data_IF_680012697636
#
_entry.id   IF_680012697636
#
_cell.length_a   1.000
_cell.length_b   1.000
_cell.length_c   1.000
_cell.angle_alpha   90.00
_cell.angle_beta   90.00
_cell.angle_gamma   90.00
#
_symmetry.space_group_name_H-M   'P 1'
#
loop_
_entity.id
_entity.type
_entity.pdbx_description
1 polymer ?
#
# COMPACT_ATOMS: atom_id res chain seq x y z
N UNK A 1 -5.52 -20.56 -14.86
CA UNK A 1 -5.92 -19.83 -13.67
C UNK A 1 -4.47 -18.83 -14.24
N UNK A 2 -4.35 -17.98 -14.31
CA UNK A 2 -3.51 -16.82 -14.56
C UNK A 2 -2.93 -16.84 -12.92
N UNK A 3 -1.86 -16.84 -12.75
CA UNK A 3 -0.79 -15.73 -11.43
C UNK A 3 -0.12 -14.79 -11.63
N UNK A 4 0.02 -13.45 -10.78
CA UNK A 4 0.52 -12.57 -10.75
C UNK A 4 1.47 -12.31 -9.99
N UNK A 5 2.78 -12.26 -10.42
CA UNK A 5 3.99 -11.79 -9.72
C UNK A 5 4.34 -10.35 -9.90
N UNK A 6 4.40 -9.81 -8.77
CA UNK A 6 4.95 -8.32 -8.75
C UNK A 6 6.15 -8.58 -8.07
N UNK A 7 7.22 -7.76 -8.97
CA UNK A 7 8.80 -7.77 -9.17
C UNK A 7 9.26 -5.93 -8.97
N UNK A 8 10.26 -5.73 -8.24
CA UNK A 8 11.22 -4.74 -7.90
C UNK A 8 12.50 -4.84 -8.59
N UNK A 9 13.68 -4.44 -9.30
CA UNK A 9 14.73 -4.36 -9.39
C UNK A 9 15.35 -3.18 -8.83
N UNK A 10 16.48 -3.64 -8.22
CA UNK A 10 17.81 -4.46 -8.32
C UNK A 10 17.67 -5.49 -7.62
N UNK A 11 18.08 -6.81 -7.96
CA UNK A 11 18.01 -8.20 -7.09
C UNK A 11 16.60 -9.09 -7.24
N UNK A 12 15.80 -8.54 -8.13
CA UNK A 12 14.35 -9.38 -8.04
C UNK A 12 14.10 -10.28 -6.84
N UNK A 13 13.84 -9.80 -6.26
CA UNK A 13 12.64 -9.87 -4.74
C UNK A 13 11.55 -9.73 -5.57
N UNK A 14 10.34 -10.80 -5.39
CA UNK A 14 9.23 -11.19 -5.48
C UNK A 14 8.57 -10.56 -4.38
N UNK A 15 7.99 -9.71 -5.01
CA UNK A 15 6.74 -8.48 -3.71
C UNK A 15 5.90 -9.44 -3.12
N UNK A 16 5.34 -10.10 -4.08
CA UNK A 16 3.94 -10.70 -3.64
C UNK A 16 3.59 -11.99 -5.00
N UNK A 17 3.35 -12.98 -5.05
CA UNK A 17 2.40 -13.99 -5.74
C UNK A 17 0.98 -13.92 -5.67
N UNK A 18 0.22 -14.01 -6.49
CA UNK A 18 -1.41 -14.08 -6.28
C UNK A 18 -1.71 -14.77 -7.11
N UNK A 19 -2.72 -15.27 -7.08
CA UNK A 19 -3.68 -16.07 -7.94
C UNK A 19 -4.98 -14.85 -8.34
N UNK A 20 -4.95 -14.63 -9.69
CA UNK A 20 -5.82 -14.10 -9.89
C UNK A 20 -7.06 -13.96 -10.05
N UNK A 21 -8.30 -13.07 -9.44
CA UNK A 21 -9.60 -13.28 -9.76
C UNK A 21 -9.87 -12.32 -10.11
N UNK A 22 -11.19 -12.22 -11.25
CA UNK A 22 -11.75 -11.48 -11.99
C UNK A 22 -13.01 -10.54 -11.24
N UNK A 23 -12.37 -9.38 -11.53
CA UNK A 23 -12.76 -8.30 -10.75
C UNK A 23 -12.35 -7.55 -10.08
N UNK A 24 -11.58 -8.18 -9.28
CA UNK A 24 -10.29 -7.50 -8.20
C UNK A 24 -9.26 -6.84 -8.56
N UNK A 25 -9.08 -5.62 -7.87
CA UNK A 25 -8.27 -4.47 -7.61
C UNK A 25 -6.92 -4.64 -6.71
N UNK A 26 -6.19 -4.14 -6.86
CA UNK A 26 -4.65 -3.88 -6.14
C UNK A 26 -4.37 -2.61 -5.81
N UNK A 27 -3.72 -2.53 -4.62
CA UNK A 27 -2.78 -1.03 -4.76
C UNK A 27 -1.24 -1.18 -5.18
N UNK A 28 -0.85 -0.67 -5.81
CA UNK A 28 0.49 -0.98 -5.83
C UNK A 28 1.08 0.52 -5.70
N UNK A 29 2.58 0.23 -4.69
CA UNK A 29 2.95 0.94 -4.42
C UNK A 29 4.55 0.74 -4.29
N UNK A 30 5.28 2.01 -4.38
CA UNK A 30 7.09 1.64 -4.50
C UNK A 30 7.56 2.39 -3.53
N UNK A 31 8.94 2.03 -3.00
CA UNK A 31 9.65 2.11 -1.40
C UNK A 31 9.60 4.29 -1.36
N UNK A 32 9.51 4.79 -2.56
CA UNK A 32 9.12 6.02 -2.63
C UNK A 32 7.77 6.66 -1.99
N UNK A 33 6.96 5.85 -1.89
CA UNK A 33 5.66 5.88 -1.93
C UNK A 33 4.77 6.16 -2.52
N UNK A 34 4.93 5.86 -4.14
CA UNK A 34 3.93 7.06 -4.62
C UNK A 34 3.46 5.48 -5.33
N UNK A 35 2.11 5.74 -5.65
CA UNK A 35 1.66 4.39 -5.73
C UNK A 35 -0.09 4.72 -6.58
N UNK A 36 -0.71 3.46 -7.10
CA UNK A 36 -1.86 3.34 -7.69
C UNK A 36 -2.78 2.08 -7.77
N UNK A 37 -4.19 2.74 -7.95
CA UNK A 37 -4.95 1.40 -8.21
C UNK A 37 -5.13 0.77 -9.27
N UNK A 38 -4.89 -0.78 -9.58
CA UNK A 38 -5.01 -1.43 -10.99
C UNK A 38 -5.63 -2.80 -10.77
N UNK A 39 -6.87 -2.67 -11.83
CA UNK A 39 -7.75 -3.89 -11.91
C UNK A 39 -6.67 -5.15 -11.99
N UNK A 40 -6.94 -6.18 -11.41
CA UNK A 40 -6.09 -7.58 -11.89
C UNK A 40 -5.73 -8.37 -13.10
N UNK A 41 -7.23 -8.09 -13.89
CA UNK A 41 -6.71 -8.37 -15.70
C UNK A 41 -5.77 -7.46 -16.25
N UNK A 42 -5.47 -6.13 -15.63
CA UNK A 42 -4.71 -4.80 -16.17
C UNK A 42 -3.16 -5.87 -16.33
N UNK A 43 -3.04 -6.53 -15.16
CA UNK A 43 -1.51 -6.78 -14.34
C UNK A 43 -1.24 -8.49 -15.10
N UNK A 44 -1.87 -8.95 -15.70
CA UNK A 44 -1.69 -10.01 -16.22
C UNK A 44 -0.76 -9.94 -16.98
N UNK A 45 0.38 -10.63 -16.66
CA UNK A 45 1.50 -10.83 -17.44
C UNK A 45 1.27 -11.83 -18.91
N UNK A 46 1.24 -11.78 -20.53
CA UNK A 46 1.28 -12.18 -21.55
C UNK A 46 2.58 -13.37 -22.05
N UNK A 47 3.59 -12.87 -21.49
CA UNK A 47 4.80 -13.09 -21.93
C UNK A 47 5.85 -13.59 -20.54
N UNK A 48 7.28 -15.04 -20.90
CA UNK A 48 7.55 -15.37 -19.38
C UNK A 48 8.58 -13.95 -18.81
N UNK A 49 8.61 -12.71 -19.54
CA UNK A 49 8.98 -11.39 -19.25
C UNK A 49 8.60 -11.08 -17.95
N UNK A 50 7.32 -10.98 -17.95
CA UNK A 50 6.49 -10.25 -16.97
C UNK A 50 6.00 -9.08 -17.45
N UNK A 51 5.38 -8.68 -17.02
CA UNK A 51 4.57 -7.03 -16.52
C UNK A 51 4.79 -6.47 -16.07
N UNK A 52 5.75 -5.24 -16.46
CA UNK A 52 6.18 -4.00 -15.24
C UNK A 52 4.78 -3.10 -15.10
N UNK A 53 4.42 -2.68 -14.30
CA UNK A 53 2.91 -1.91 -14.17
C UNK A 53 3.48 -0.56 -13.58
N UNK A 54 4.49 -1.12 -12.14
CA UNK A 54 4.92 0.25 -11.81
C UNK A 54 6.53 0.66 -12.14
N UNK A 55 6.55 2.26 -12.61
CA UNK A 55 7.79 2.85 -13.33
C UNK A 55 8.82 2.95 -11.58
N UNK A 56 9.61 2.68 -11.59
CA UNK A 56 10.64 2.86 -10.77
C UNK A 56 11.54 3.51 -10.96
N UNK A 57 11.65 4.40 -10.38
CA UNK A 57 13.36 5.53 -10.53
C UNK A 57 14.38 4.67 -9.79
N UNK A 58 15.76 5.21 -10.20
CA UNK A 58 16.77 4.96 -9.19
C UNK A 58 16.64 4.62 -8.18
N UNK A 59 17.28 3.33 -7.66
CA UNK A 59 17.08 2.90 -6.27
C UNK A 59 15.79 2.90 -5.48
N UNK A 60 14.51 3.04 -6.00
CA UNK A 60 13.38 2.75 -5.89
C UNK A 60 12.79 1.28 -6.12
N UNK A 61 12.71 0.42 -4.98
CA UNK A 61 11.77 -0.62 -5.31
C UNK A 61 10.51 -1.04 -5.11
N UNK A 62 9.61 -2.03 -6.23
CA UNK A 62 8.73 -2.08 -5.86
C UNK A 62 8.30 -2.34 -4.48
N UNK A 63 6.97 -1.60 -3.33
CA UNK A 63 7.23 -2.11 -2.21
C UNK A 63 5.87 -3.03 -1.65
N UNK A 64 5.00 -2.81 -2.33
CA UNK A 64 3.31 -3.11 -1.91
C UNK A 64 2.72 -3.91 -3.07
N UNK A 65 2.10 -4.67 -2.92
CA UNK A 65 1.02 -5.13 -3.64
C UNK A 65 -0.35 -5.78 -2.69
N UNK A 66 -0.49 -4.66 -2.51
CA UNK A 66 -2.19 -4.78 -1.37
C UNK A 66 -3.53 -5.56 -2.24
N UNK A 67 -4.60 -6.62 -2.20
CA UNK A 67 -5.47 -6.20 -2.86
C UNK A 67 -6.46 -4.78 -1.62
N UNK A 68 -7.29 -4.31 -2.99
CA UNK A 68 -8.17 -3.31 -2.17
C UNK A 68 -9.30 -3.76 -2.00
N UNK A 69 -9.53 -4.21 -0.54
CA UNK A 69 -10.83 -4.00 -0.38
C UNK A 69 -11.05 -2.82 0.79
N UNK A 70 -12.28 -2.26 0.38
CA UNK A 70 -12.85 -1.14 1.52
C UNK A 70 -12.59 -0.10 0.67
N UNK A 71 -12.89 1.09 1.27
CA UNK A 71 -12.86 2.73 1.01
C UNK A 71 -12.05 3.70 1.42
N UNK A 72 -11.06 2.92 2.50
CA UNK A 72 -10.00 4.34 2.89
C UNK A 72 -8.43 3.29 2.71
N UNK A 73 -7.65 4.20 2.50
CA UNK A 73 -5.90 3.79 2.57
C UNK A 73 -5.29 4.22 3.54
N UNK A 74 -4.92 2.98 4.35
CA UNK A 74 -3.97 3.16 5.38
C UNK A 74 -2.28 3.57 5.12
N UNK A 75 -1.58 4.11 5.27
CA UNK A 75 0.06 4.06 4.83
C UNK A 75 0.91 4.41 5.81
N UNK A 76 1.96 3.58 6.04
CA UNK A 76 2.97 3.98 7.06
C UNK A 76 4.80 4.09 6.62
N UNK A 77 4.84 5.49 6.88
CA UNK A 77 6.40 5.50 6.50
C UNK A 77 7.33 5.12 7.49
N UNK A 78 8.85 5.15 7.24
CA UNK A 78 9.98 4.11 7.85
C UNK A 78 9.78 5.28 8.84
N UNK A 79 9.85 6.47 9.11
CA UNK A 79 9.95 7.26 10.39
C UNK A 79 8.81 7.19 11.36
N UNK A 80 8.20 6.10 11.30
CA UNK A 80 6.70 6.16 12.15
C UNK A 80 5.44 6.59 11.98
N UNK A 81 5.19 7.71 10.98
CA UNK A 81 3.63 8.42 10.60
C UNK A 81 3.25 7.55 9.69
N UNK A 82 1.88 7.33 10.22
CA UNK A 82 0.68 6.85 10.01
C UNK A 82 -0.24 7.84 9.14
N UNK A 83 -1.12 7.84 7.77
CA UNK A 83 -2.12 8.78 7.53
C UNK A 83 -2.87 7.64 6.74
N UNK A 84 -4.45 8.47 7.18
CA UNK A 84 -5.31 7.24 6.02
C UNK A 84 -6.39 8.41 5.35
N UNK A 85 -6.47 7.97 4.01
CA UNK A 85 -6.91 8.83 3.37
C UNK A 85 -8.05 8.07 2.58
N UNK A 86 -9.28 9.02 1.63
CA UNK A 86 -9.90 8.09 1.07
C UNK A 86 -9.34 7.31 0.14
N UNK A 87 -9.74 5.91 -0.69
CA UNK A 87 -9.58 5.33 -1.56
C UNK A 87 -9.66 6.10 -3.24
N UNK A 88 -10.63 6.81 -3.02
CA UNK A 88 -10.85 8.06 -4.10
C UNK A 88 -10.19 9.16 -4.64
N UNK A 89 -9.24 8.84 -3.92
CA UNK A 89 -8.08 9.95 -4.11
C UNK A 89 -6.83 9.30 -4.61
N UNK A 90 -7.31 8.18 -5.11
CA UNK A 90 -6.19 7.34 -5.92
C UNK A 90 -6.64 7.26 -7.33
N UNK A 91 -5.56 7.53 -8.61
CA UNK A 91 -5.92 7.02 -9.73
C UNK A 91 -5.98 5.65 -9.65
N UNK A 92 -7.44 4.83 -10.71
CA UNK A 92 -6.97 3.92 -11.42
C UNK A 92 -6.41 3.79 -12.39
N UNK A 93 -5.12 2.68 -12.71
CA UNK A 93 -4.32 3.17 -13.94
C UNK A 93 -3.58 1.61 -14.03
N UNK A 94 -3.42 1.39 -15.63
CA UNK A 94 -2.76 -0.04 -15.83
C UNK A 94 -1.04 -0.12 -16.32
N UNK A 95 -0.50 1.28 -15.50
CA UNK A 95 1.14 1.10 -16.06
C UNK A 95 1.69 2.45 -15.33
N UNK A 96 2.36 2.92 -14.23
CA UNK A 96 2.52 4.51 -14.39
C UNK A 96 3.80 4.35 -12.80
N UNK A 97 4.20 5.77 -12.35
CA UNK A 97 4.92 5.99 -11.33
C UNK A 97 3.88 5.48 -10.10
N UNK A 98 2.67 6.19 -10.43
CA UNK A 98 1.43 6.50 -9.46
C UNK A 98 1.44 8.08 -8.81
N UNK A 99 0.70 8.27 -8.04
CA UNK A 99 0.59 9.15 -7.14
C UNK A 99 1.61 9.64 -5.86
N UNK A 100 1.61 10.59 -5.32
CA UNK A 100 2.66 10.35 -3.69
C UNK A 100 1.20 10.02 -3.10
N UNK A 101 1.53 9.12 -2.01
CA UNK A 101 0.39 8.09 -0.97
C UNK A 101 0.92 9.59 0.20
N UNK A 102 2.06 9.47 1.05
CA UNK A 102 2.05 10.09 1.81
C UNK A 102 3.64 11.12 2.01
N UNK A 103 3.85 12.07 2.25
CA UNK A 103 4.96 12.67 2.09
C UNK A 103 6.12 12.43 3.45
N UNK A 104 6.77 11.82 3.00
CA UNK A 104 8.16 12.19 3.41
C UNK A 104 9.48 12.84 3.81
N UNK A 105 9.25 13.21 5.14
CA UNK A 105 10.75 14.21 4.90
C UNK A 105 12.46 12.89 5.13
N UNK A 106 12.13 12.07 5.52
CA UNK A 106 13.15 10.78 5.34
C UNK A 106 12.80 9.51 5.23
N UNK A 107 13.33 8.48 4.60
CA UNK A 107 12.64 7.17 4.45
C UNK A 107 11.87 7.47 3.37
N UNK A 108 10.99 6.03 3.18
CA UNK A 108 9.76 6.09 2.48
C UNK A 108 8.58 5.38 2.95
N UNK A 109 8.11 4.79 2.15
CA UNK A 109 6.98 3.52 2.30
C UNK A 109 7.33 2.57 2.97
N UNK A 110 6.93 2.35 4.43
CA UNK A 110 6.99 0.94 4.84
C UNK A 110 6.10 0.05 4.36
N UNK A 111 5.11 0.28 5.14
CA UNK A 111 3.46 -0.43 4.43
C UNK A 111 2.79 0.29 4.17
N UNK A 112 1.47 -0.40 3.47
CA UNK A 112 0.42 0.15 3.62
C UNK A 112 -1.44 -0.73 3.22
N UNK A 113 -2.15 -0.62 3.58
CA UNK A 113 -3.17 -1.28 3.20
C UNK A 113 -4.23 -0.58 2.73
N UNK A 114 -5.66 -0.78 2.26
CA UNK A 114 -6.90 -1.25 2.08
C UNK A 114 -7.83 -1.86 2.81
N UNK A 115 -8.60 -0.76 3.44
CA UNK A 115 -9.91 -0.90 4.80
C UNK A 115 -10.83 -0.78 4.22
N UNK A 116 -12.07 -1.18 4.75
CA UNK A 116 -13.22 -0.53 5.19
C UNK A 116 -13.49 0.72 6.55
N UNK A 117 -13.71 1.74 6.15
CA UNK A 117 -13.21 2.89 7.68
C UNK A 117 -13.84 2.39 8.30
N UNK A 118 -15.06 2.01 8.24
CA UNK A 118 -16.24 1.99 9.34
C UNK A 118 -15.73 0.60 10.06
N UNK A 119 -15.24 0.01 9.29
CA UNK A 119 -14.41 -1.15 10.22
C UNK A 119 -13.85 -0.84 11.35
N UNK A 120 -12.89 0.35 10.66
CA UNK A 120 -11.39 0.52 11.71
C UNK A 120 -10.50 0.10 11.03
N UNK A 121 -9.25 0.70 11.46
CA UNK A 121 -8.07 0.23 11.13
C UNK A 121 -7.66 -0.97 12.34
N UNK A 122 -7.53 -1.95 11.47
CA UNK A 122 -6.70 -3.25 12.67
C UNK A 122 -5.23 -3.81 11.98
N UNK A 123 -4.77 -4.08 13.36
CA UNK A 123 -3.32 -4.70 13.15
C UNK A 123 -2.90 -5.62 14.38
N UNK A 124 -1.95 -6.45 14.16
CA UNK A 124 -1.16 -7.28 14.96
C UNK A 124 -0.01 -6.56 16.02
N UNK A 125 -0.56 -6.23 17.24
CA UNK A 125 0.67 -5.35 18.58
C UNK A 125 1.80 -6.73 18.59
N UNK A 126 3.06 -6.07 19.09
CA UNK A 126 4.03 -7.17 19.22
C UNK A 126 4.25 -8.21 20.13
N UNK A 127 3.07 -8.63 21.05
CA UNK A 127 2.64 -9.53 21.44
C UNK A 127 1.49 -10.05 20.57
N UNK A 128 1.16 -10.11 19.54
CA UNK A 128 0.55 -10.65 18.86
C UNK A 128 -1.04 -10.81 19.01
N UNK A 129 -1.47 -9.44 19.40
CA UNK A 129 -2.59 -9.25 19.91
C UNK A 129 -3.56 -8.73 18.83
N UNK A 130 -4.47 -8.88 18.48
CA UNK A 130 -5.06 -7.62 17.49
C UNK A 130 -5.96 -6.61 18.02
N UNK A 131 -5.11 -5.08 17.22
CA UNK A 131 -5.38 -3.94 17.77
C UNK A 131 -6.41 -3.49 16.64
N UNK A 132 -7.65 -2.85 17.16
CA UNK A 132 -8.26 -1.81 16.25
C UNK A 132 -8.52 -0.71 16.80
N UNK A 133 -8.28 0.65 15.57
CA UNK A 133 -8.60 1.68 16.01
C UNK A 133 -9.79 2.74 15.00
N UNK A 134 -10.54 2.80 15.52
CA UNK A 134 -12.06 3.35 15.02
C UNK A 134 -12.42 4.61 15.69
N UNK A 135 -13.39 4.84 15.39
CA UNK A 135 -14.09 6.21 15.92
C UNK A 135 -13.03 7.53 15.37
N UNK A 136 -13.50 8.17 16.76
CA UNK A 136 -12.39 9.53 17.21
C UNK A 136 -10.61 9.13 17.29
N UNK A 137 -10.35 8.34 17.90
CA UNK A 137 -9.07 8.10 17.29
C UNK A 137 -8.65 7.56 16.19
N UNK A 138 -9.35 7.25 15.34
CA UNK A 138 -9.20 6.87 13.68
C UNK A 138 -8.75 8.11 13.01
N UNK A 139 -10.01 9.46 13.63
CA UNK A 139 -10.12 10.40 12.98
C UNK A 139 -8.51 11.01 12.88
N UNK A 140 -7.88 11.12 14.35
CA UNK A 140 -6.76 12.04 13.87
C UNK A 140 -5.29 11.79 13.16
N UNK A 141 -5.67 10.29 12.43
CA UNK A 141 -4.87 9.86 11.28
C UNK A 141 -5.75 10.14 9.66
N UNK A 142 -6.92 10.54 9.85
CA UNK A 142 -7.09 11.32 8.66
C UNK A 142 -7.37 12.57 8.34
N UNK A 143 -6.25 12.55 7.06
CA UNK A 143 -5.83 13.70 6.54
C UNK A 143 -5.93 13.57 4.60
N UNK A 144 -6.13 14.97 4.41
CA UNK A 144 -5.83 14.51 2.37
C UNK A 144 -4.24 13.62 2.03
N UNK A 145 -4.42 13.13 0.93
CA UNK A 145 -3.39 12.32 0.27
C UNK A 145 -2.28 13.47 0.55
N UNK A 146 -1.30 12.41 0.37
CA UNK A 146 0.57 13.30 -0.05
C UNK A 146 0.56 14.22 1.49
N UNK A 147 -0.10 14.34 2.59
CA UNK A 147 0.18 15.18 3.39
C UNK A 147 1.17 14.39 4.21
N UNK A 148 2.02 14.59 5.59
CA UNK A 148 3.04 13.66 6.82
C UNK A 148 2.47 12.43 7.34
N UNK A 149 0.97 12.87 7.98
CA UNK A 149 0.53 12.18 8.45
C UNK A 149 1.01 12.36 10.04
N UNK A 150 0.60 11.40 11.07
CA UNK A 150 0.79 11.49 12.34
C UNK A 150 1.06 10.42 13.15
N UNK A 151 2.09 10.43 14.08
CA UNK A 151 2.92 9.30 15.03
C UNK A 151 1.84 8.24 14.90
N UNK A 152 2.40 7.05 14.39
CA UNK A 152 1.55 5.81 14.51
C UNK A 152 1.02 5.74 16.43
N UNK A 153 -0.29 5.00 16.06
CA UNK A 153 -1.11 5.29 17.40
C UNK A 153 -0.21 4.14 18.34
N UNK A 154 -0.90 4.07 19.88
CA UNK A 154 0.20 3.26 20.88
C UNK A 154 -0.35 1.99 20.31
N UNK A 155 1.00 1.14 20.40
CA UNK A 155 0.89 -0.50 20.28
C UNK A 155 1.17 -1.00 18.90
N UNK A 156 1.57 0.60 18.01
CA UNK A 156 1.71 0.04 16.30
C UNK A 156 3.12 -0.75 16.45
N UNK A 157 3.48 -1.55 15.47
CA UNK A 157 4.58 -2.64 15.62
C UNK A 157 5.71 -1.51 15.19
N UNK A 158 6.77 -2.31 15.69
CA UNK A 158 8.13 -1.56 15.93
C UNK A 158 8.85 -1.74 14.17
N UNK A 159 8.31 -2.54 13.69
CA UNK A 159 9.04 -3.25 11.92
C UNK A 159 7.84 -1.80 11.06
N UNK A 160 6.95 -1.17 11.58
CA UNK A 160 6.15 -0.59 10.46
C UNK A 160 5.26 -0.87 9.84
N UNK A 161 4.67 -2.40 9.90
CA UNK A 161 3.60 -2.94 9.55
C UNK A 161 2.38 -3.28 9.73
N UNK A 162 1.21 -3.48 9.35
CA UNK A 162 0.40 -3.05 9.50
C UNK A 162 -0.02 -5.25 9.58
#
# INVERSE_FOLDING_TARGET
AGAIAATGRVDDAVVALVPHRAGARRLLASSAGDGFVAAESDLLAQTRAGRQALNLGPGVSAKLFAPVAGDAVAVVGDNRKVLVFALEELPAMTRGKGVRLQKYKDGGLSDALVFTLADGLTWKDPAGRTRTVAGEELREYLAKRATAGRMAPRGFPRDNRF
#
